data_IF_612538415044
#
_entry.id   IF_612538415044
#
_cell.length_a   1.000
_cell.length_b   1.000
_cell.length_c   1.000
_cell.angle_alpha   90.00
_cell.angle_beta   90.00
_cell.angle_gamma   90.00
#
_symmetry.space_group_name_H-M   'P 1'
#
loop_
_entity.id
_entity.type
_entity.pdbx_description
1 polymer ?
#
# COMPACT_ATOMS: atom_id res chain seq x y z
N UNK A 1 -6.43 2.18 18.33
CA UNK A 1 -7.56 1.10 18.94
C UNK A 1 -8.85 2.19 19.69
N UNK A 2 -8.62 3.24 19.95
CA UNK A 2 -9.55 4.15 20.78
C UNK A 2 -10.26 4.61 20.11
N UNK A 3 -10.42 4.54 18.70
CA UNK A 3 -11.48 5.51 18.57
C UNK A 3 -12.00 4.74 16.86
N UNK A 4 -11.69 3.48 17.33
CA UNK A 4 -11.78 2.74 16.18
C UNK A 4 -11.74 2.38 14.99
N UNK A 5 -10.66 3.34 14.31
CA UNK A 5 -9.95 3.76 12.79
C UNK A 5 -9.47 2.40 12.83
N UNK A 6 -8.84 1.35 13.80
CA UNK A 6 -8.34 0.54 13.41
C UNK A 6 -9.10 -0.65 14.07
N UNK A 7 -9.23 -1.35 14.25
CA UNK A 7 -10.31 -2.71 14.69
C UNK A 7 -9.59 -3.86 15.16
N UNK A 8 -8.02 -4.29 14.89
CA UNK A 8 -7.55 -5.04 14.60
C UNK A 8 -5.85 -4.64 15.21
N UNK A 9 -4.77 -5.36 16.09
CA UNK A 9 -3.67 -4.77 15.87
C UNK A 9 -2.32 -5.45 14.18
N UNK A 10 -1.76 -4.49 14.08
CA UNK A 10 -0.71 -5.02 13.00
C UNK A 10 -0.63 -6.71 12.92
N UNK A 11 -0.34 -7.18 14.29
CA UNK A 11 0.36 -8.09 14.46
C UNK A 11 -0.52 -9.22 14.43
N UNK A 12 -1.86 -8.85 14.80
CA UNK A 12 -2.71 -9.91 14.55
C UNK A 12 -3.35 -10.00 13.23
N UNK A 13 -3.01 -8.87 12.25
CA UNK A 13 -3.18 -9.55 10.93
C UNK A 13 -2.48 -9.86 10.74
N UNK A 14 -0.80 -9.99 10.83
CA UNK A 14 -0.15 -10.41 10.07
C UNK A 14 0.37 -11.44 10.61
N UNK A 15 -0.30 -12.07 11.74
CA UNK A 15 -0.75 -13.56 12.39
C UNK A 15 -1.54 -13.99 11.20
N UNK A 16 -2.63 -13.65 11.26
CA UNK A 16 -3.87 -13.96 10.40
C UNK A 16 -3.47 -14.08 9.22
N UNK A 17 -2.75 -13.10 8.50
CA UNK A 17 -1.75 -13.32 6.71
C UNK A 17 -1.33 -14.50 6.52
N UNK A 18 -0.05 -15.06 7.51
CA UNK A 18 0.60 -15.89 7.27
C UNK A 18 0.23 -17.51 7.31
N UNK A 19 -0.91 -17.54 8.84
CA UNK A 19 -1.50 -18.69 8.48
C UNK A 19 -2.33 -19.04 7.26
N UNK A 20 -3.06 -18.09 6.61
CA UNK A 20 -3.63 -18.20 5.73
C UNK A 20 -2.63 -18.56 4.40
N UNK A 21 -1.97 -17.48 4.55
CA UNK A 21 -0.31 -17.51 3.43
C UNK A 21 0.45 -18.83 3.34
N UNK A 22 0.79 -19.27 3.90
CA UNK A 22 1.82 -20.21 4.17
C UNK A 22 0.98 -21.50 3.52
N UNK A 23 -0.50 -22.05 4.40
CA UNK A 23 -1.00 -23.24 3.70
C UNK A 23 -0.86 -23.36 1.86
N UNK A 24 -1.18 -21.77 1.30
CA UNK A 24 -1.62 -21.80 0.14
C UNK A 24 -0.62 -22.18 -0.89
N UNK A 25 0.87 -21.56 -0.57
CA UNK A 25 2.14 -21.26 -1.16
C UNK A 25 2.29 -23.08 -0.84
N UNK A 26 2.29 -23.69 0.18
CA UNK A 26 2.61 -24.70 0.20
C UNK A 26 1.68 -25.70 -1.17
N UNK A 27 0.84 -25.44 -1.35
CA UNK A 27 -0.30 -25.87 -2.18
C UNK A 27 -0.04 -26.19 -3.79
N UNK A 28 1.14 -24.96 -3.91
CA UNK A 28 1.61 -24.35 -5.10
C UNK A 28 3.19 -24.63 -4.90
N UNK A 29 3.50 -25.50 -4.32
CA UNK A 29 4.62 -25.88 -3.91
C UNK A 29 5.97 -25.02 -3.82
N UNK A 30 5.44 -24.05 -3.71
CA UNK A 30 6.46 -22.87 -2.81
C UNK A 30 7.06 -23.14 -1.75
N UNK A 31 8.09 -23.04 -1.63
CA UNK A 31 9.22 -22.95 -0.46
C UNK A 31 9.27 -21.11 0.20
N UNK A 32 9.06 -21.22 1.20
CA UNK A 32 8.53 -19.68 2.26
C UNK A 32 10.53 -19.21 2.17
N UNK A 33 11.08 -18.34 2.24
CA UNK A 33 12.63 -17.44 2.43
C UNK A 33 12.32 -17.81 3.38
N UNK A 34 11.77 -18.61 4.82
CA UNK A 34 12.54 -18.03 6.12
C UNK A 34 12.81 -19.52 6.47
N UNK A 35 14.01 -19.60 7.27
CA UNK A 35 14.63 -20.70 7.90
C UNK A 35 13.90 -21.13 8.98
N UNK A 36 13.54 -20.10 9.87
CA UNK A 36 12.92 -20.23 11.45
C UNK A 36 11.12 -20.43 11.47
N UNK A 37 10.50 -20.30 9.95
CA UNK A 37 9.21 -21.20 9.74
C UNK A 37 8.92 -21.92 10.39
N UNK A 38 8.15 -22.22 11.21
CA UNK A 38 7.25 -23.42 12.09
C UNK A 38 5.75 -23.75 12.09
N UNK A 39 5.51 -24.56 12.02
CA UNK A 39 4.27 -24.53 12.78
C UNK A 39 4.26 -24.68 14.51
N UNK A 40 3.12 -24.06 15.13
CA UNK A 40 2.82 -24.30 16.43
C UNK A 40 1.88 -25.56 17.08
N UNK A 41 2.17 -26.59 17.13
CA UNK A 41 1.40 -27.56 17.51
C UNK A 41 0.01 -27.21 18.56
N UNK A 42 0.91 -26.54 19.31
CA UNK A 42 -0.49 -26.11 20.52
C UNK A 42 -1.71 -25.13 19.91
N UNK A 43 -1.47 -23.78 18.85
CA UNK A 43 -2.15 -23.29 18.74
C UNK A 43 -2.48 -23.34 17.66
N UNK A 44 -1.52 -23.72 16.33
CA UNK A 44 -2.03 -23.84 14.80
C UNK A 44 -1.43 -23.10 14.13
N UNK A 45 -0.82 -22.13 14.71
CA UNK A 45 -0.56 -20.86 14.11
C UNK A 45 1.09 -21.14 13.36
N UNK A 46 1.49 -20.30 12.34
CA UNK A 46 2.58 -20.68 11.75
C UNK A 46 3.59 -18.98 12.12
N UNK A 47 4.38 -19.60 13.12
CA UNK A 47 5.68 -18.72 13.65
C UNK A 47 6.49 -18.23 12.50
N UNK A 48 6.95 -17.06 12.49
CA UNK A 48 7.71 -16.83 11.47
C UNK A 48 8.89 -16.24 12.14
N UNK A 49 9.91 -16.27 11.61
CA UNK A 49 11.69 -15.91 12.25
C UNK A 49 11.18 -13.81 12.44
N UNK A 50 12.62 -13.50 12.75
CA UNK A 50 12.63 -12.09 13.18
C UNK A 50 12.54 -11.14 11.63
N UNK A 51 11.56 -10.18 11.90
CA UNK A 51 11.44 -9.37 10.61
C UNK A 51 12.88 -8.35 11.49
N UNK A 52 13.05 -8.15 9.80
CA UNK A 52 14.32 -7.11 10.06
C UNK A 52 13.66 -5.56 10.19
N UNK A 53 13.34 -4.93 11.09
CA UNK A 53 13.15 -3.71 11.63
C UNK A 53 13.64 -2.80 11.38
N UNK A 54 15.18 -2.72 10.95
CA UNK A 54 16.18 -2.02 10.36
C UNK A 54 15.86 -1.34 8.66
N UNK A 55 15.51 -2.72 8.01
CA UNK A 55 14.88 -2.49 6.81
C UNK A 55 14.16 -1.81 6.45
N UNK A 56 12.95 -2.60 7.58
CA UNK A 56 11.43 -1.74 7.43
C UNK A 56 11.81 -0.22 7.60
N UNK A 57 12.36 0.04 8.44
CA UNK A 57 12.38 1.84 9.04
C UNK A 57 13.50 2.69 7.82
N UNK A 58 14.88 2.36 7.25
CA UNK A 58 15.37 2.51 6.15
C UNK A 58 14.37 3.09 4.93
N UNK A 59 13.41 2.05 4.51
CA UNK A 59 12.29 1.67 3.52
C UNK A 59 11.29 3.08 3.56
N UNK A 60 10.65 3.17 4.89
CA UNK A 60 9.87 3.94 5.22
C UNK A 60 10.39 5.47 5.37
N UNK A 61 11.84 5.23 6.02
CA UNK A 61 12.67 7.05 5.84
C UNK A 61 12.68 7.14 3.99
N UNK A 62 12.64 6.46 2.86
CA UNK A 62 12.87 7.09 1.51
C UNK A 62 14.42 6.29 0.95
N UNK A 63 14.89 5.76 2.06
CA UNK A 63 16.44 5.43 1.61
C UNK A 63 16.31 3.35 1.17
N UNK A 64 15.02 3.31 0.71
CA UNK A 64 14.80 2.19 -0.54
C UNK A 64 15.76 1.73 -1.38
N UNK A 65 14.78 0.48 -2.24
CA UNK A 65 15.31 0.53 -3.53
C UNK A 65 14.78 0.93 -4.30
N UNK A 66 13.45 1.40 -4.29
CA UNK A 66 12.44 2.04 -5.33
C UNK A 66 12.43 3.49 -4.53
N UNK A 67 12.42 3.97 -3.45
CA UNK A 67 11.22 5.01 -3.13
C UNK A 67 11.82 6.27 -4.16
N UNK A 68 13.24 6.56 -4.29
CA UNK A 68 13.26 7.69 -5.26
C UNK A 68 12.52 8.02 -6.99
N UNK A 69 13.08 6.61 -7.37
CA UNK A 69 12.23 6.18 -8.81
C UNK A 69 10.57 6.23 -8.37
N UNK A 70 9.93 6.19 -7.19
CA UNK A 70 8.67 5.92 -7.48
C UNK A 70 8.23 7.60 -7.04
N UNK A 71 8.68 8.27 -6.32
CA UNK A 71 8.73 9.72 -6.41
C UNK A 71 8.80 10.22 -7.99
N UNK A 72 9.76 10.27 -7.64
CA UNK A 72 10.04 11.32 -9.31
C UNK A 72 9.17 10.69 -10.32
N UNK A 73 9.09 9.20 -10.56
CA UNK A 73 7.89 9.04 -11.31
C UNK A 73 6.31 9.77 -11.10
N UNK A 74 6.13 9.83 -10.27
CA UNK A 74 4.72 10.59 -9.73
C UNK A 74 4.88 12.16 -9.46
N UNK A 75 5.84 12.67 -9.47
CA UNK A 75 5.97 13.91 -9.95
C UNK A 75 6.41 14.50 -11.27
N UNK A 76 7.04 13.83 -12.08
CA UNK A 76 6.95 13.82 -13.69
C UNK A 76 5.50 13.91 -13.89
N UNK A 77 4.67 12.45 -14.01
CA UNK A 77 3.35 12.53 -13.90
C UNK A 77 2.53 13.72 -14.21
N UNK A 78 2.64 14.31 -12.75
CA UNK A 78 2.08 15.37 -12.09
C UNK A 78 2.71 16.40 -12.85
N UNK A 79 4.10 16.50 -13.10
CA UNK A 79 4.25 18.23 -13.68
C UNK A 79 4.06 18.14 -15.58
N UNK A 80 3.92 16.75 -16.14
CA UNK A 80 3.62 16.55 -17.59
C UNK A 80 2.44 16.93 -18.08
N UNK A 81 1.56 16.24 -16.77
CA UNK A 81 0.13 16.31 -16.85
C UNK A 81 -0.37 17.64 -16.14
N UNK A 82 0.33 18.31 -16.06
CA UNK A 82 -0.02 19.85 -15.59
C UNK A 82 -1.28 20.41 -16.72
N UNK A 83 -0.92 20.68 -18.17
CA UNK A 83 -1.65 21.31 -18.64
C UNK A 83 -2.96 20.78 -18.92
N UNK A 84 -3.17 19.11 -18.53
CA UNK A 84 -4.04 18.60 -18.90
C UNK A 84 -4.89 19.11 -17.95
N UNK A 85 -4.53 19.18 -16.86
CA UNK A 85 -5.82 19.64 -15.67
C UNK A 85 -5.86 21.15 -16.12
N UNK A 86 -5.17 21.97 -16.41
CA UNK A 86 -5.52 23.60 -16.46
C UNK A 86 -6.79 23.56 -18.07
N UNK A 87 -6.38 22.40 -18.70
CA UNK A 87 -7.39 22.58 -20.09
C UNK A 87 -8.51 22.16 -19.13
N UNK A 88 -8.59 20.91 -18.46
CA UNK A 88 -9.97 20.69 -17.58
C UNK A 88 -10.80 21.39 -16.92
N UNK A 89 -9.71 22.26 -16.27
CA UNK A 89 -10.28 23.16 -15.46
C UNK A 89 -11.09 24.46 -15.88
N UNK A 90 -10.40 25.00 -16.87
CA UNK A 90 -10.71 26.15 -17.71
C UNK A 90 -12.14 25.62 -18.45
N UNK A 91 -12.10 24.30 -19.40
CA UNK A 91 -13.15 23.92 -19.73
C UNK A 91 -14.35 23.91 -18.57
N UNK A 92 -14.31 23.43 -17.85
CA UNK A 92 -15.28 23.45 -16.90
C UNK A 92 -16.30 24.73 -16.27
N UNK A 93 -14.91 25.38 -16.24
CA UNK A 93 -15.36 27.03 -16.09
C UNK A 93 -15.83 27.86 -17.44
N UNK A 94 -16.07 27.56 -18.30
CA UNK A 94 -16.95 27.58 -19.54
C UNK A 94 -18.08 27.05 -19.60
N UNK A 95 -18.68 25.73 -19.38
CA UNK A 95 -19.30 25.09 -18.79
C UNK A 95 -20.52 26.31 -18.09
N UNK A 96 -20.00 26.07 -16.55
CA UNK A 96 -20.26 26.78 -15.91
C UNK A 96 -20.85 28.83 -15.65
N UNK A 97 -19.98 28.93 -16.88
CA UNK A 97 -20.79 30.39 -17.26
C UNK A 97 -22.00 30.03 -18.10
N UNK A 98 -22.01 29.20 -19.15
CA UNK A 98 -22.62 29.23 -20.45
C UNK A 98 -24.10 28.95 -19.43
N UNK A 99 -23.97 28.00 -18.08
CA UNK A 99 -25.14 27.49 -17.82
C UNK A 99 -25.72 28.68 -17.16
N UNK A 100 -25.18 29.94 -16.44
CA UNK A 100 -25.74 30.63 -15.70
C UNK A 100 -26.28 32.10 -16.75
N UNK A 101 -25.55 31.84 -18.41
CA UNK A 101 -26.14 32.93 -19.35
C UNK A 101 -27.66 32.31 -19.81
N UNK A 102 -27.69 31.35 -19.46
CA UNK A 102 -29.24 31.26 -19.93
C UNK A 102 -30.62 31.42 -19.30
N UNK A 103 -30.03 31.80 -18.12
CA UNK A 103 -31.36 32.34 -16.96
C UNK A 103 -31.68 33.49 -16.90
N UNK A 104 -31.36 34.58 -18.14
CA UNK A 104 -31.65 35.73 -17.63
C UNK A 104 -32.12 36.23 -19.36
#
# INVERSE_FOLDING_TARGET
MRWGVKRKSNDELRQRFINLTVPQAQAVGLIMPDPDLHQDEASGDWIPGPINWDEFHQVLAGNGPCNRQRIEARREAHANGAWVRAAAAAYAAKRHGRGGSAAA
#
